data_IF_047118768849
#
_entry.id   IF_047118768849
#
_cell.length_a   1.000
_cell.length_b   1.000
_cell.length_c   1.000
_cell.angle_alpha   90.00
_cell.angle_beta   90.00
_cell.angle_gamma   90.00
#
_symmetry.space_group_name_H-M   'P 1'
#
loop_
_entity.id
_entity.type
_entity.pdbx_description
1 polymer ?
#
# COMPACT_ATOMS: atom_id res chain seq x y z
N UNK A 1 17.32 17.22 17.04
CA UNK A 1 16.98 16.05 15.54
C UNK A 1 15.70 16.19 15.43
N UNK A 2 15.76 17.42 14.11
CA UNK A 2 14.72 17.04 13.35
C UNK A 2 13.74 16.23 13.18
N UNK A 3 12.39 16.13 13.58
CA UNK A 3 11.26 15.16 12.76
C UNK A 3 11.45 15.80 11.43
N UNK A 4 11.67 14.84 10.68
CA UNK A 4 11.52 14.73 9.15
C UNK A 4 10.02 15.11 9.11
N UNK A 5 9.18 16.06 8.55
CA UNK A 5 7.55 16.38 8.63
C UNK A 5 7.88 15.22 7.27
N UNK A 6 6.73 14.15 7.63
CA UNK A 6 6.35 13.30 6.63
C UNK A 6 5.11 14.07 5.40
N UNK A 7 5.96 13.75 3.91
CA UNK A 7 5.37 14.60 3.00
C UNK A 7 4.50 13.35 2.27
N UNK A 8 3.36 14.29 2.42
CA UNK A 8 2.14 13.36 2.01
C UNK A 8 1.69 13.77 0.81
N UNK A 9 1.47 12.77 -0.04
CA UNK A 9 0.65 13.42 -1.88
C UNK A 9 -1.08 13.05 -1.34
N UNK A 10 -1.47 13.44 -1.63
CA UNK A 10 -3.07 13.58 -1.81
C UNK A 10 -3.49 12.81 -3.21
N UNK A 11 -3.50 11.64 -3.62
CA UNK A 11 -4.23 11.01 -4.99
C UNK A 11 -5.89 10.66 -4.90
N UNK A 12 -6.54 10.90 -5.86
CA UNK A 12 -8.04 10.77 -6.18
C UNK A 12 -8.19 9.31 -7.21
N UNK A 13 -9.23 8.50 -7.01
CA UNK A 13 -9.61 7.53 -7.89
C UNK A 13 -10.87 7.64 -7.71
N UNK A 14 -11.89 6.62 -8.87
CA UNK A 14 -12.93 7.09 -8.74
C UNK A 14 -13.35 5.24 -8.67
N UNK A 15 -13.57 5.07 -7.67
CA UNK A 15 -14.61 3.77 -7.31
C UNK A 15 -15.72 3.40 -8.28
N UNK A 16 -15.89 2.79 -9.31
CA UNK A 16 -16.38 2.17 -10.24
C UNK A 16 -18.11 1.12 -9.56
N UNK A 17 -17.95 0.88 -8.09
CA UNK A 17 -18.71 -0.04 -7.25
C UNK A 17 -19.66 1.25 -6.41
N UNK A 18 -18.44 1.66 -5.79
CA UNK A 18 -19.55 3.25 -4.90
C UNK A 18 -20.39 4.13 -6.24
N UNK A 19 -19.47 4.26 -7.05
CA UNK A 19 -19.73 5.19 -8.33
C UNK A 19 -19.46 6.67 -7.58
N UNK A 20 -18.20 6.53 -6.49
CA UNK A 20 -17.39 7.87 -5.51
C UNK A 20 -16.34 8.15 -5.99
N UNK A 21 -15.64 9.10 -5.56
CA UNK A 21 -14.26 9.38 -5.86
C UNK A 21 -14.20 9.56 -4.25
N UNK A 22 -12.65 8.96 -4.22
CA UNK A 22 -12.17 8.35 -2.99
C UNK A 22 -10.57 9.38 -2.65
N UNK A 23 -10.15 10.00 -2.00
CA UNK A 23 -8.82 10.32 -1.50
C UNK A 23 -7.91 9.85 -0.97
N UNK A 24 -7.23 9.62 -1.05
CA UNK A 24 -6.25 8.26 -0.50
C UNK A 24 -5.08 9.54 -0.07
N UNK A 25 -4.05 9.41 1.35
CA UNK A 25 -2.80 10.18 1.07
C UNK A 25 -1.66 9.08 1.45
N UNK A 26 -1.08 9.27 0.71
CA UNK A 26 0.22 8.23 0.44
C UNK A 26 1.52 8.89 1.19
N UNK A 27 2.30 8.29 1.82
CA UNK A 27 3.46 8.64 2.13
C UNK A 27 4.14 8.53 0.95
N UNK A 28 5.35 10.08 0.58
CA UNK A 28 5.79 9.73 -0.57
C UNK A 28 7.43 8.53 0.18
N UNK A 29 7.36 8.40 1.41
CA UNK A 29 8.49 7.14 1.62
C UNK A 29 7.95 5.80 0.97
N UNK A 30 6.78 5.58 0.96
CA UNK A 30 6.30 4.52 0.05
C UNK A 30 6.57 3.88 -1.23
N UNK A 31 7.25 4.62 -1.73
CA UNK A 31 8.70 4.61 -3.27
C UNK A 31 10.07 4.23 -2.88
N UNK A 32 10.35 4.36 -1.82
CA UNK A 32 11.60 4.37 -0.94
C UNK A 32 12.34 2.71 -0.98
N UNK A 33 13.27 2.51 -1.79
CA UNK A 33 13.18 0.87 -1.75
C UNK A 33 12.50 -0.01 -2.35
N UNK A 34 11.80 0.38 -3.55
CA UNK A 34 11.15 0.21 -4.33
C UNK A 34 11.65 -0.26 -5.78
N UNK A 35 11.86 -1.14 -6.33
CA UNK A 35 12.47 -1.65 -7.64
C UNK A 35 11.33 -1.73 -8.76
N UNK A 36 10.39 -2.41 -8.49
CA UNK A 36 9.34 -2.49 -9.81
C UNK A 36 8.10 -1.84 -9.28
N UNK A 37 7.89 -0.87 -10.66
CA UNK A 37 6.53 0.07 -10.76
C UNK A 37 5.70 -0.57 -12.22
N UNK A 38 4.57 -0.31 -11.82
CA UNK A 38 3.69 -0.10 -10.87
C UNK A 38 3.28 -0.62 -9.42
N UNK A 39 3.33 -0.51 -8.96
CA UNK A 39 3.52 -1.63 -7.27
C UNK A 39 1.45 -1.62 -6.94
N UNK A 40 0.63 -2.21 -6.10
CA UNK A 40 0.19 -2.84 -6.14
C UNK A 40 -0.38 -1.54 -4.15
N UNK A 41 -0.64 -0.91 -4.17
CA UNK A 41 -1.45 -0.36 -2.89
C UNK A 41 -2.84 -0.76 -2.48
N UNK A 42 -2.61 -1.55 -0.85
CA UNK A 42 -4.26 -2.02 -0.85
C UNK A 42 -4.33 -1.34 0.51
N UNK A 43 -6.06 -0.98 0.14
CA UNK A 43 -6.92 -1.01 1.69
C UNK A 43 -8.49 -1.15 0.88
N UNK A 44 -9.26 -0.87 2.16
CA UNK A 44 -10.54 -1.36 2.34
C UNK A 44 -10.89 0.47 2.37
N UNK A 45 -12.32 0.29 1.70
CA UNK A 45 -13.10 1.81 1.76
C UNK A 45 -14.77 1.19 2.16
N UNK A 46 -15.47 2.11 2.82
CA UNK A 46 -16.88 1.71 3.15
C UNK A 46 -17.90 2.36 2.01
N UNK A 47 -18.74 1.34 1.62
CA UNK A 47 -20.10 1.88 1.18
C UNK A 47 -21.41 2.25 1.65
N UNK A 48 -21.71 2.81 2.35
CA UNK A 48 -22.63 3.30 2.93
C UNK A 48 -24.57 3.77 1.74
N UNK A 49 -24.97 2.52 1.83
CA UNK A 49 -26.18 3.11 1.22
C UNK A 49 -27.34 2.73 2.15
N UNK A 50 -27.45 3.72 2.35
CA UNK A 50 -29.10 3.74 3.79
C UNK A 50 -28.71 2.91 4.56
N UNK A 51 -29.11 1.62 4.59
CA UNK A 51 -28.92 0.63 6.24
C UNK A 51 -27.99 -0.47 5.47
N UNK A 52 -27.91 -0.40 4.59
CA UNK A 52 -26.91 -1.27 4.17
C UNK A 52 -25.29 -1.03 4.18
N UNK A 53 -24.54 -1.68 4.79
CA UNK A 53 -22.71 -1.49 5.23
C UNK A 53 -22.11 -2.17 4.50
N UNK A 54 -21.56 -2.02 3.44
CA UNK A 54 -20.45 -3.20 2.59
C UNK A 54 -19.06 -2.53 2.62
N UNK A 55 -18.20 -3.40 2.86
CA UNK A 55 -16.78 -3.00 2.50
C UNK A 55 -16.45 -3.50 1.34
N UNK A 56 -15.42 -2.39 0.91
CA UNK A 56 -14.72 -2.79 -0.43
C UNK A 56 -13.19 -2.82 -0.47
N UNK A 57 -12.49 -3.93 -1.15
CA UNK A 57 -11.31 -4.23 -1.05
C UNK A 57 -10.87 -3.22 -2.27
N UNK A 58 -9.67 -2.53 -2.40
CA UNK A 58 -9.50 -1.68 -3.61
C UNK A 58 -8.10 -1.74 -3.27
N UNK A 59 -7.35 -2.14 -4.84
CA UNK A 59 -6.19 -2.37 -5.25
C UNK A 59 -5.58 -1.38 -6.25
N UNK A 60 -5.12 -0.29 -5.75
CA UNK A 60 -4.30 0.99 -6.69
C UNK A 60 -2.91 0.46 -6.93
N UNK A 61 -2.96 0.73 -8.50
CA UNK A 61 -1.70 0.23 -9.09
C UNK A 61 -0.85 2.02 -9.26
N UNK A 62 0.30 1.88 -7.90
CA UNK A 62 0.79 3.28 -8.15
C UNK A 62 1.81 3.52 -9.25
N UNK A 63 2.36 4.09 -9.76
CA UNK A 63 3.63 4.10 -10.51
C UNK A 63 4.69 4.78 -9.27
N UNK A 64 5.80 5.37 -10.32
CA UNK A 64 7.35 5.61 -9.19
C UNK A 64 6.67 7.48 -9.49
N UNK A 65 6.21 7.89 -9.77
CA UNK A 65 5.48 9.34 -9.60
C UNK A 65 4.28 9.34 -8.39
N UNK A 66 3.91 8.49 -8.02
CA UNK A 66 2.55 8.50 -6.73
C UNK A 66 1.80 8.36 -7.66
N UNK A 67 1.44 8.43 -8.83
CA UNK A 67 -0.08 8.83 -9.72
C UNK A 67 0.01 7.27 -9.78
N UNK A 68 -2.08 7.02 -9.85
CA UNK A 68 -2.85 5.99 -9.80
C UNK A 68 -2.77 5.50 -10.94
N UNK A 69 -2.61 4.31 -11.94
CA UNK A 69 -2.62 3.96 -12.76
C UNK A 69 -3.33 3.09 -13.29
N UNK A 70 -4.35 2.88 -12.20
CA UNK A 70 -4.95 1.46 -12.61
C UNK A 70 -5.88 1.01 -10.92
N UNK A 71 -6.69 0.59 -11.29
CA UNK A 71 -7.67 0.35 -10.12
C UNK A 71 -8.38 -0.79 -10.10
N UNK A 72 -8.07 -1.62 -9.24
CA UNK A 72 -9.45 -3.10 -9.10
C UNK A 72 -10.26 -2.54 -7.84
N UNK A 73 -11.73 -3.22 -7.55
CA UNK A 73 -12.56 -2.84 -6.22
C UNK A 73 -13.20 -4.06 -6.47
N UNK A 74 -13.68 -4.36 -5.58
CA UNK A 74 -14.44 -5.64 -5.32
C UNK A 74 -14.94 -5.38 -4.25
N UNK A 75 -16.57 -5.88 -3.68
CA UNK A 75 -17.56 -5.82 -2.63
C UNK A 75 -17.08 -7.37 -2.02
N UNK A 76 -16.73 -6.95 -0.45
CA UNK A 76 -16.52 -8.47 -0.01
C UNK A 76 -17.78 -9.06 0.85
N UNK A 77 -18.27 -10.13 0.28
CA UNK A 77 -18.91 -10.62 0.60
C UNK A 77 -18.31 -11.27 1.67
N UNK A 78 -19.28 -12.02 2.77
CA UNK A 78 -18.38 -13.00 3.70
C UNK A 78 -18.68 -14.64 3.62
N UNK A 79 -18.40 -14.71 2.33
CA UNK A 79 -18.61 -16.10 1.90
C UNK A 79 -17.67 -16.67 0.86
N UNK A 80 -16.85 -15.60 0.37
CA UNK A 80 -16.00 -15.74 -0.43
C UNK A 80 -14.39 -14.74 -0.31
N UNK A 81 -13.74 -14.90 0.93
CA UNK A 81 -12.96 -13.65 1.12
C UNK A 81 -11.75 -13.34 0.14
N UNK A 82 -11.15 -13.87 -0.82
CA UNK A 82 -10.07 -13.59 -2.14
C UNK A 82 -10.39 -14.32 -3.23
N UNK A 83 -9.78 -14.14 -4.05
CA UNK A 83 -9.87 -14.43 -5.56
C UNK A 83 -8.05 -15.16 -5.41
N UNK A 84 -7.65 -15.73 -5.60
CA UNK A 84 -6.28 -16.40 -5.71
C UNK A 84 -5.32 -15.10 -6.27
N UNK A 85 -5.35 -14.57 -7.24
CA UNK A 85 -4.75 -13.44 -7.95
C UNK A 85 -4.74 -12.31 -6.83
N UNK A 86 -5.40 -11.83 -6.04
CA UNK A 86 -5.84 -10.85 -4.94
C UNK A 86 -5.20 -11.33 -4.10
N UNK A 87 -5.03 -12.68 -3.59
CA UNK A 87 -3.81 -12.82 -2.48
C UNK A 87 -2.65 -12.66 -2.86
N UNK A 88 -2.42 -13.13 -3.93
CA UNK A 88 -0.93 -12.79 -4.74
C UNK A 88 -0.60 -11.47 -5.01
N UNK A 89 -1.34 -10.61 -5.15
CA UNK A 89 -1.71 -9.23 -5.35
C UNK A 89 -1.76 -8.32 -3.59
N UNK A 90 -1.59 -9.28 -2.84
CA UNK A 90 -1.53 -8.27 -1.75
C UNK A 90 -0.50 -9.15 -1.00
N UNK A 91 -0.02 -10.47 -0.99
CA UNK A 91 1.25 -10.94 -0.71
C UNK A 91 2.53 -10.26 -1.49
N UNK A 92 2.43 -10.12 -2.27
CA UNK A 92 3.89 -9.60 -2.96
C UNK A 92 4.12 -7.95 -2.34
N UNK A 93 3.40 -7.37 -2.96
CA UNK A 93 3.93 -5.77 -1.80
C UNK A 93 4.61 -6.16 0.06
N UNK A 94 3.88 -7.34 0.67
CA UNK A 94 4.19 -7.32 2.16
C UNK A 94 5.69 -8.32 2.00
N UNK A 95 5.42 -9.08 0.67
CA UNK A 95 6.79 -10.14 0.97
C UNK A 95 8.36 -8.69 0.51
N UNK A 96 7.74 -8.33 -0.02
CA UNK A 96 8.88 -6.93 -0.92
C UNK A 96 8.90 -6.08 0.39
N UNK A 97 8.31 -5.65 1.40
CA UNK A 97 8.50 -5.04 1.96
C UNK A 97 9.24 -5.89 3.50
N UNK A 98 8.68 -7.11 3.36
CA UNK A 98 10.22 -7.86 4.42
C UNK A 98 11.65 -7.56 3.78
N UNK A 99 11.21 -8.31 2.69
CA UNK A 99 13.03 -8.25 2.39
C UNK A 99 13.19 -6.93 2.48
N UNK A 100 13.36 -5.73 2.22
CA UNK A 100 13.55 -4.50 2.20
C UNK A 100 13.73 -3.97 3.68
N UNK A 101 12.75 -4.68 4.69
CA UNK A 101 12.98 -4.51 6.61
C UNK A 101 14.44 -5.03 6.78
N UNK A 102 14.48 -6.72 5.96
CA UNK A 102 15.36 -7.49 6.09
C UNK A 102 16.73 -7.11 5.77
N UNK A 103 17.00 -6.16 4.59
CA UNK A 103 18.40 -5.42 4.29
C UNK A 103 18.32 -4.43 5.10
N UNK A 104 17.47 -3.56 5.91
CA UNK A 104 17.71 -2.53 6.75
C UNK A 104 18.50 -2.76 7.98
N UNK A 105 17.71 -4.05 8.68
CA UNK A 105 18.38 -4.92 9.58
C UNK A 105 19.56 -5.54 9.57
N UNK A 106 20.18 -5.52 8.36
CA UNK A 106 21.41 -6.27 7.96
C UNK A 106 22.44 -5.40 8.10
N UNK A 107 22.10 -3.65 7.38
CA UNK A 107 22.73 -2.90 7.26
C UNK A 107 22.98 -2.23 9.05
N UNK A 108 22.31 -2.17 9.29
CA UNK A 108 22.27 -1.65 11.11
C UNK A 108 22.88 -1.94 11.89
N UNK A 109 22.65 -3.60 11.78
CA UNK A 109 23.65 -4.30 12.50
C UNK A 109 24.94 -4.69 12.17
N UNK A 110 24.78 -4.61 11.04
CA UNK A 110 27.05 -4.34 10.37
C UNK A 110 27.51 -2.84 10.92
N UNK A 111 26.74 -1.62 10.97
CA UNK A 111 27.28 -0.44 11.33
C UNK A 111 27.43 -0.60 13.16
N UNK A 112 26.56 -1.11 13.78
CA UNK A 112 26.54 -1.21 15.28
C UNK A 112 27.77 -2.02 15.73
N UNK A 113 28.22 -3.17 15.06
CA UNK A 113 29.50 -4.10 15.01
C UNK A 113 31.07 -3.43 14.90
N UNK A 114 30.80 -2.70 13.52
CA UNK A 114 31.55 -1.74 13.30
C UNK A 114 32.31 -0.22 14.36
N UNK A 115 30.58 0.17 14.94
CA UNK A 115 30.96 1.04 16.33
C UNK A 115 31.45 0.72 17.55
N UNK A 116 31.16 -1.36 17.54
CA UNK A 116 31.30 -1.55 18.69
C UNK A 116 32.84 -1.81 18.71
N UNK A 117 33.55 -2.10 17.49
CA UNK A 117 34.73 -2.36 17.30
C UNK A 117 36.04 -1.14 17.92
N UNK A 118 35.65 0.00 17.98
CA UNK A 118 36.27 1.13 18.17
C UNK A 118 35.87 1.47 19.96
#
# INVERSE_FOLDING_TARGET
MGKKKEEYVEQKFRCKICNKTHTIKLNKKIIEGREKFPFPYVFLHDHIHGEEYKEHLTILYIDNNLQVRHSEVQELDYDSLFSKEQVVAMMKPLLEEIDILRNEVDKLTQKLNSQKKK
#
